data_IF_292948774851
#
_entry.id   IF_292948774851
#
_cell.length_a   1.000
_cell.length_b   1.000
_cell.length_c   1.000
_cell.angle_alpha   90.00
_cell.angle_beta   90.00
_cell.angle_gamma   90.00
#
_symmetry.space_group_name_H-M   'P 1'
#
loop_
_entity.id
_entity.type
_entity.pdbx_description
1 polymer ?
#
# COMPACT_ATOMS: atom_id res chain seq x y z
N UNK A 1 0.25 -14.75 -9.88
CA UNK A 1 0.28 -13.30 -9.28
C UNK A 1 -0.83 -12.20 -9.80
N UNK A 2 -1.16 -11.98 -8.32
CA UNK A 2 -2.08 -10.80 -8.26
C UNK A 2 -1.41 -9.25 -8.28
N UNK A 3 -1.92 -9.04 -9.66
CA UNK A 3 -1.68 -7.20 -9.42
C UNK A 3 -2.73 -5.97 -9.59
N UNK A 4 -2.40 -4.64 -9.20
CA UNK A 4 -3.34 -3.48 -9.07
C UNK A 4 -3.66 -3.43 -10.75
N UNK A 5 -5.04 -3.08 -11.48
CA UNK A 5 -5.38 -2.85 -12.52
C UNK A 5 -6.57 -1.67 -11.95
N UNK A 6 -6.14 -0.56 -12.94
CA UNK A 6 -7.16 0.92 -12.75
C UNK A 6 -8.20 0.84 -13.83
N UNK A 7 -9.41 0.36 -13.68
CA UNK A 7 -10.50 0.79 -14.60
C UNK A 7 -11.25 2.04 -14.27
N UNK A 8 -11.37 3.21 -15.81
CA UNK A 8 -12.22 3.99 -15.64
C UNK A 8 -13.65 3.74 -15.85
N UNK A 9 -15.00 4.29 -14.75
CA UNK A 9 -16.21 4.46 -14.98
C UNK A 9 -16.60 5.42 -15.26
N UNK A 10 -17.60 6.46 -15.85
CA UNK A 10 -18.08 7.66 -15.72
C UNK A 10 -17.04 8.51 -15.56
N UNK A 11 -16.06 8.69 -16.13
CA UNK A 11 -14.94 9.31 -16.10
C UNK A 11 -13.96 9.28 -14.72
N UNK A 12 -14.57 8.67 -13.87
CA UNK A 12 -13.61 8.07 -12.35
C UNK A 12 -13.21 6.89 -12.96
N UNK A 13 -11.35 7.05 -11.92
CA UNK A 13 -10.62 5.53 -11.78
C UNK A 13 -11.44 5.02 -10.44
N UNK A 14 -10.95 3.85 -10.80
CA UNK A 14 -11.13 2.91 -9.43
C UNK A 14 -10.13 1.96 -9.82
N UNK A 15 -9.76 1.25 -8.58
CA UNK A 15 -8.64 0.10 -8.57
C UNK A 15 -9.42 -1.30 -8.18
N UNK A 16 -8.89 -2.02 -8.43
CA UNK A 16 -8.89 -3.46 -8.58
C UNK A 16 -7.73 -4.24 -8.49
N UNK A 17 -7.76 -5.45 -7.40
CA UNK A 17 -7.10 -6.69 -7.26
C UNK A 17 -6.95 -7.49 -8.45
N UNK A 18 -6.82 -7.90 -9.27
CA UNK A 18 -7.00 -8.99 -9.96
C UNK A 18 -5.85 -10.07 -10.37
N UNK A 19 -6.01 -11.36 -10.75
CA UNK A 19 -5.04 -11.81 -10.75
C UNK A 19 -5.61 -12.58 -12.46
N UNK A 20 -4.30 -13.40 -12.81
CA UNK A 20 -4.03 -13.91 -14.06
C UNK A 20 -4.75 -15.71 -13.79
N UNK A 21 -5.37 -15.99 -14.61
CA UNK A 21 -6.01 -17.41 -14.54
C UNK A 21 -5.66 -18.05 -16.06
N UNK A 22 -5.15 -19.46 -16.54
CA UNK A 22 -5.00 -19.71 -17.44
C UNK A 22 -6.10 -20.65 -17.45
N UNK A 23 -6.88 -21.06 -18.13
CA UNK A 23 -8.00 -22.14 -18.54
C UNK A 23 -7.17 -22.99 -19.59
N UNK A 24 -7.51 -24.65 -19.22
CA UNK A 24 -6.78 -25.74 -20.44
C UNK A 24 -7.98 -25.54 -21.06
N UNK A 25 -7.60 -26.03 -22.35
CA UNK A 25 -8.61 -26.39 -23.19
C UNK A 25 -9.62 -27.29 -22.91
N UNK A 26 -11.00 -27.58 -22.73
CA UNK A 26 -11.48 -28.96 -22.81
C UNK A 26 -10.97 -29.58 -23.82
N UNK A 27 -10.90 -30.71 -23.32
CA UNK A 27 -10.87 -32.02 -24.89
C UNK A 27 -12.60 -32.07 -25.07
N UNK A 28 -12.44 -31.78 -26.60
CA UNK A 28 -13.70 -32.35 -27.14
C UNK A 28 -14.40 -33.74 -26.90
N UNK A 29 -15.67 -33.50 -26.26
CA UNK A 29 -16.57 -35.06 -26.09
C UNK A 29 -16.43 -35.76 -27.74
N UNK A 30 -16.10 -37.31 -27.36
CA UNK A 30 -16.60 -37.88 -28.89
C UNK A 30 -17.43 -37.73 -29.10
N UNK A 31 -17.99 -37.23 -30.61
CA UNK A 31 -19.12 -36.83 -30.77
C UNK A 31 -19.84 -35.35 -30.83
N UNK A 32 -18.91 -34.36 -30.46
CA UNK A 32 -19.30 -32.92 -30.61
C UNK A 32 -19.07 -32.67 -31.76
N UNK A 33 -19.91 -31.98 -32.76
CA UNK A 33 -20.42 -31.33 -34.20
C UNK A 33 -19.22 -30.34 -34.30
N UNK A 34 -18.52 -30.38 -35.52
CA UNK A 34 -17.46 -29.24 -36.18
C UNK A 34 -17.96 -28.01 -35.82
N UNK A 35 -17.55 -27.40 -34.69
CA UNK A 35 -18.76 -25.70 -34.80
C UNK A 35 -18.64 -25.27 -32.87
N UNK A 36 -19.26 -26.34 -32.29
CA UNK A 36 -19.32 -26.18 -31.08
C UNK A 36 -18.78 -25.80 -30.11
N UNK A 37 -17.28 -25.84 -30.63
CA UNK A 37 -15.93 -25.67 -29.64
C UNK A 37 -16.19 -24.44 -28.84
N UNK A 38 -16.08 -24.99 -27.27
CA UNK A 38 -16.03 -24.45 -26.25
C UNK A 38 -14.81 -22.88 -26.15
N UNK A 39 -15.12 -21.81 -26.09
CA UNK A 39 -14.18 -21.06 -25.62
C UNK A 39 -12.59 -21.30 -25.88
N UNK A 40 -11.32 -20.80 -26.69
CA UNK A 40 -10.18 -21.40 -26.57
C UNK A 40 -9.00 -20.88 -25.62
N UNK A 41 -8.17 -21.22 -26.02
CA UNK A 41 -6.69 -21.27 -25.05
C UNK A 41 -7.00 -19.77 -24.38
N UNK A 42 -6.33 -19.36 -23.48
CA UNK A 42 -6.43 -17.90 -23.17
C UNK A 42 -6.49 -17.97 -22.04
N UNK A 43 -5.51 -16.80 -21.17
CA UNK A 43 -5.64 -16.12 -19.86
C UNK A 43 -6.79 -15.33 -19.83
N UNK A 44 -7.43 -15.53 -18.62
CA UNK A 44 -8.55 -14.87 -18.41
C UNK A 44 -8.04 -13.82 -17.09
N UNK A 45 -8.82 -12.62 -16.85
CA UNK A 45 -8.06 -11.81 -15.69
C UNK A 45 -9.52 -12.07 -14.58
N UNK A 46 -9.05 -12.87 -13.68
CA UNK A 46 -10.26 -12.89 -12.48
C UNK A 46 -9.66 -11.74 -11.27
N UNK A 47 -11.16 -11.11 -11.44
CA UNK A 47 -11.32 -9.94 -10.28
C UNK A 47 -11.10 -10.38 -8.97
N UNK A 48 -10.43 -10.23 -8.12
CA UNK A 48 -10.41 -10.97 -6.74
C UNK A 48 -10.92 -9.74 -5.76
N UNK A 49 -10.59 -8.50 -6.40
CA UNK A 49 -11.18 -7.08 -5.05
C UNK A 49 -11.34 -5.75 -5.46
N UNK A 50 -12.37 -5.14 -5.44
CA UNK A 50 -12.42 -3.78 -5.56
C UNK A 50 -11.44 -3.21 -4.20
N UNK A 51 -10.60 -2.42 -4.48
CA UNK A 51 -9.67 -1.58 -3.53
C UNK A 51 -10.06 -0.27 -3.34
N UNK A 52 -10.79 0.33 -4.13
CA UNK A 52 -10.91 1.86 -3.65
C UNK A 52 -11.23 2.48 -4.98
N UNK A 53 -11.67 3.87 -4.98
CA UNK A 53 -11.67 5.29 -5.42
C UNK A 53 -9.91 5.09 -6.06
N UNK A 54 -9.45 5.69 -7.44
CA UNK A 54 -8.06 5.74 -7.26
C UNK A 54 -8.11 8.07 -7.31
N UNK A 55 -7.66 8.02 -6.13
CA UNK A 55 -6.91 9.70 -5.95
C UNK A 55 -5.18 9.76 -6.71
N UNK A 56 -4.96 10.89 -7.27
CA UNK A 56 -3.93 11.10 -7.95
C UNK A 56 -3.61 12.71 -7.26
N UNK A 57 -2.35 12.59 -6.34
CA UNK A 57 -1.95 13.83 -5.74
C UNK A 57 -0.49 14.14 -6.32
N UNK A 58 -0.37 15.32 -6.11
CA UNK A 58 0.57 16.51 -6.51
C UNK A 58 1.46 16.01 -5.83
N UNK A 59 2.65 16.19 -5.70
CA UNK A 59 3.86 16.66 -4.76
C UNK A 59 3.90 18.09 -4.31
N UNK A 60 3.42 18.62 -3.41
CA UNK A 60 3.47 20.35 -3.29
C UNK A 60 4.83 20.42 -2.04
N UNK A 61 5.45 19.62 -1.58
CA UNK A 61 6.60 19.56 -0.83
C UNK A 61 8.05 19.11 -1.63
N UNK A 62 8.70 19.48 -1.24
CA UNK A 62 10.22 18.76 -1.25
C UNK A 62 11.05 19.07 0.16
N UNK A 63 11.28 17.52 0.31
CA UNK A 63 12.15 17.47 1.80
C UNK A 63 12.31 16.32 1.53
N UNK A 64 13.83 16.09 2.44
CA UNK A 64 14.45 14.69 2.48
C UNK A 64 13.71 13.58 3.35
N UNK A 65 13.21 11.98 3.30
CA UNK A 65 13.12 11.34 4.30
C UNK A 65 13.54 11.46 5.61
N UNK A 66 15.43 12.13 6.06
CA UNK A 66 16.02 11.86 6.77
C UNK A 66 15.60 13.49 7.66
N UNK A 67 14.94 14.49 6.62
CA UNK A 67 15.03 15.82 7.57
C UNK A 67 13.52 15.75 7.83
N UNK A 68 12.37 14.79 7.37
CA UNK A 68 11.12 14.78 7.71
C UNK A 68 11.15 13.86 9.10
N UNK A 69 12.13 12.56 9.48
CA UNK A 69 12.01 12.04 10.47
C UNK A 69 12.89 12.67 11.62
N UNK A 70 13.54 13.87 11.42
CA UNK A 70 14.24 14.34 11.99
C UNK A 70 15.08 14.06 13.21
N UNK A 71 16.23 12.70 12.11
CA UNK A 71 17.07 11.85 12.78
C UNK A 71 18.26 11.77 12.60
N UNK A 72 19.24 12.19 13.59
CA UNK A 72 20.68 12.79 13.22
C UNK A 72 21.50 11.62 12.95
N UNK A 73 21.56 9.97 13.56
CA UNK A 73 21.96 8.65 13.14
C UNK A 73 21.21 7.82 12.50
N UNK A 74 21.14 7.32 10.90
CA UNK A 74 20.66 5.94 10.52
C UNK A 74 20.69 5.01 11.25
N UNK A 75 21.79 4.61 12.24
CA UNK A 75 21.93 3.40 12.67
C UNK A 75 20.78 3.14 13.72
N UNK A 76 20.36 4.09 14.08
CA UNK A 76 19.39 3.88 15.49
C UNK A 76 18.25 3.62 14.89
N UNK A 77 17.65 4.47 13.73
CA UNK A 77 16.63 4.55 13.17
C UNK A 77 16.60 2.52 13.02
N UNK A 78 17.36 2.18 12.21
CA UNK A 78 17.55 0.70 11.66
C UNK A 78 17.18 -0.34 13.05
N UNK A 79 16.79 -0.01 14.66
CA UNK A 79 16.85 -0.75 14.97
C UNK A 79 15.89 -1.22 15.69
N UNK A 80 14.84 0.16 15.14
CA UNK A 80 13.50 0.04 14.83
C UNK A 80 12.36 -0.87 14.66
N UNK A 81 11.09 -1.14 15.14
CA UNK A 81 10.52 -2.43 13.92
C UNK A 81 10.18 -1.95 12.67
N UNK A 82 9.83 -2.92 11.67
CA UNK A 82 9.56 -2.98 10.57
C UNK A 82 8.52 -2.53 10.19
N UNK A 83 7.37 -2.32 11.07
CA UNK A 83 6.28 -1.79 11.00
C UNK A 83 5.85 -0.42 11.22
N UNK A 84 7.18 0.60 11.99
CA UNK A 84 7.45 1.46 12.24
C UNK A 84 8.01 2.02 10.77
N UNK A 85 9.29 1.78 10.02
CA UNK A 85 9.78 1.73 8.76
C UNK A 85 8.77 2.43 7.92
N UNK A 86 7.90 1.01 7.75
CA UNK A 86 6.89 1.76 6.45
C UNK A 86 6.07 2.85 6.93
N UNK A 87 5.22 2.53 8.01
CA UNK A 87 4.33 3.43 8.53
C UNK A 87 4.99 4.97 8.54
N UNK A 88 6.43 5.37 8.78
CA UNK A 88 6.96 6.58 8.11
C UNK A 88 7.27 7.02 6.82
N UNK A 89 7.53 5.53 5.96
CA UNK A 89 7.76 6.23 4.70
C UNK A 89 6.45 6.16 4.26
N UNK A 90 5.58 5.36 4.58
CA UNK A 90 4.39 6.05 4.13
C UNK A 90 3.90 7.32 4.44
N UNK A 91 4.21 7.41 5.94
CA UNK A 91 3.91 9.24 6.24
C UNK A 91 4.73 10.25 5.92
N UNK A 92 5.64 10.26 5.57
CA UNK A 92 7.07 10.83 4.12
C UNK A 92 6.13 11.01 2.74
N UNK A 93 5.99 10.18 2.61
CA UNK A 93 4.98 10.51 1.09
C UNK A 93 3.84 10.94 1.14
N UNK A 94 3.07 10.84 2.15
CA UNK A 94 1.37 11.46 2.40
C UNK A 94 1.83 12.97 2.59
N UNK A 95 3.46 13.16 3.50
CA UNK A 95 3.54 14.67 3.76
C UNK A 95 3.88 15.51 2.83
N UNK A 96 4.96 15.04 1.51
CA UNK A 96 4.85 15.88 0.32
C UNK A 96 3.54 15.48 -0.46
N UNK A 97 2.61 15.10 -0.33
CA UNK A 97 1.43 15.44 -1.17
C UNK A 97 0.54 16.35 -0.69
N UNK A 98 1.03 17.12 0.83
CA UNK A 98 0.62 18.29 1.41
C UNK A 98 -0.44 17.58 2.91
N UNK A 99 -0.50 16.22 3.19
CA UNK A 99 -1.41 15.54 3.94
C UNK A 99 -0.17 16.27 5.34
N UNK A 100 -1.18 16.70 6.76
CA UNK A 100 -0.42 17.20 7.59
C UNK A 100 -1.03 16.22 8.83
N UNK A 101 0.16 16.17 9.69
CA UNK A 101 0.39 14.92 10.84
C UNK A 101 -0.67 16.24 11.70
N UNK A 102 -2.07 15.32 12.24
CA UNK A 102 -2.72 15.43 13.59
C UNK A 102 -2.37 15.22 14.62
N UNK A 103 -1.28 16.22 14.86
CA UNK A 103 -1.00 16.54 16.55
C UNK A 103 -2.16 16.01 17.39
N UNK A 104 -2.02 15.58 18.59
CA UNK A 104 -3.39 15.78 20.09
C UNK A 104 -3.04 16.93 19.91
N UNK A 105 -3.98 17.64 19.69
CA UNK A 105 -4.13 18.99 20.56
C UNK A 105 -4.66 18.43 22.03
N UNK A 106 -3.47 18.67 22.77
CA UNK A 106 -3.96 18.31 24.34
C UNK A 106 -5.27 19.58 24.18
N UNK A 107 -6.21 18.69 24.29
CA UNK A 107 -7.71 19.09 24.90
C UNK A 107 -6.87 18.78 26.38
N UNK A 108 -6.72 19.67 27.56
CA UNK A 108 -6.57 19.16 28.89
C UNK A 108 -7.42 18.98 29.14
N UNK A 109 -7.66 17.69 29.83
CA UNK A 109 -8.89 16.41 29.87
C UNK A 109 -7.99 15.70 30.80
N UNK A 110 -8.35 16.52 32.83
CA UNK A 110 -8.67 15.58 33.67
C UNK A 110 -8.22 14.35 33.76
N UNK A 111 -7.38 14.37 34.82
CA UNK A 111 -6.99 13.20 35.59
C UNK A 111 -7.98 12.33 36.18
N UNK A 112 -8.23 11.56 35.67
CA UNK A 112 -9.53 10.24 35.47
C UNK A 112 -9.76 8.99 34.61
N UNK A 113 -9.97 8.48 35.05
CA UNK A 113 -9.30 6.91 34.43
C UNK A 113 -8.67 6.29 33.02
N UNK A 114 -7.57 5.09 34.14
CA UNK A 114 -6.12 5.18 33.01
C UNK A 114 -6.23 4.34 31.73
N UNK A 115 -7.32 4.48 30.93
CA UNK A 115 -7.04 4.29 29.49
C UNK A 115 -6.32 5.13 28.99
N UNK A 116 -5.26 4.99 28.95
CA UNK A 116 -3.77 5.30 28.15
C UNK A 116 -4.39 5.70 26.45
N UNK A 117 -5.02 6.97 26.34
CA UNK A 117 -5.26 7.02 24.94
C UNK A 117 -4.36 6.85 23.99
N UNK A 118 -3.99 5.62 23.08
CA UNK A 118 -3.65 5.22 21.87
C UNK A 118 -2.86 6.15 21.37
N UNK A 119 -1.59 7.07 21.03
CA UNK A 119 -1.20 7.77 20.32
C UNK A 119 -2.28 7.09 18.62
N UNK A 120 -2.34 8.33 18.29
CA UNK A 120 -3.26 7.38 16.61
C UNK A 120 -2.58 8.45 15.69
N UNK A 121 -1.29 7.49 14.97
CA UNK A 121 -0.22 8.48 14.06
C UNK A 121 -1.93 8.68 12.79
N UNK A 122 -2.48 9.63 12.88
CA UNK A 122 -3.26 9.94 11.57
C UNK A 122 -3.05 11.66 10.95
N UNK A 123 -2.88 11.39 9.92
CA UNK A 123 -2.52 12.17 8.78
C UNK A 123 -3.81 12.78 7.67
N UNK A 124 -4.16 14.07 7.72
CA UNK A 124 -5.16 14.63 6.80
C UNK A 124 -4.32 15.68 5.66
N UNK A 125 -6.00 15.68 4.66
CA UNK A 125 -5.51 16.61 3.31
C UNK A 125 -7.02 16.97 3.28
N UNK A 126 -7.49 17.94 3.57
CA UNK A 126 -9.12 18.64 3.68
C UNK A 126 -9.56 16.91 4.28
N UNK A 127 -10.63 16.66 3.40
CA UNK A 127 -11.46 15.53 4.39
C UNK A 127 -11.61 14.49 4.11
N UNK A 128 -9.81 13.80 3.75
CA UNK A 128 -9.39 13.15 3.78
C UNK A 128 -8.63 12.82 4.76
N UNK A 129 -8.76 11.55 5.41
CA UNK A 129 -8.08 11.10 6.37
C UNK A 129 -7.09 9.90 6.36
N UNK A 130 -5.87 9.74 6.45
CA UNK A 130 -5.24 8.19 6.38
C UNK A 130 -4.54 8.26 7.67
N UNK A 131 -5.07 6.89 8.26
CA UNK A 131 -4.38 6.47 9.85
C UNK A 131 -3.38 5.44 9.43
N UNK A 132 -1.84 5.44 10.09
CA UNK A 132 -0.85 5.14 9.33
C UNK A 132 -0.75 3.58 10.08
N UNK A 133 -1.64 3.18 11.85
CA UNK A 133 -1.74 2.09 12.22
C UNK A 133 -2.66 1.17 11.54
N UNK A 134 -3.83 2.09 11.34
CA UNK A 134 -5.10 0.59 10.56
C UNK A 134 -4.71 0.92 9.25
N UNK A 135 -4.09 1.86 8.17
CA UNK A 135 -3.93 1.45 7.18
C UNK A 135 -4.92 1.82 6.15
N UNK A 136 -5.71 2.31 7.06
CA UNK A 136 -6.79 3.05 6.16
C UNK A 136 -7.41 4.37 5.84
N UNK A 137 -8.01 4.45 4.98
CA UNK A 137 -8.63 5.84 4.63
C UNK A 137 -9.81 6.01 5.49
N UNK A 138 -9.94 7.31 6.06
CA UNK A 138 -11.41 7.76 6.69
C UNK A 138 -12.08 8.60 5.98
N UNK A 139 -13.02 9.25 6.21
CA UNK A 139 -13.44 11.12 6.36
C UNK A 139 -13.08 11.38 7.55
N UNK A 140 -13.54 13.14 7.39
CA UNK A 140 -13.39 13.87 8.55
C UNK A 140 -14.39 13.48 9.73
N UNK A 141 -15.50 12.56 9.44
CA UNK A 141 -16.38 12.04 10.77
C UNK A 141 -15.53 10.31 10.95
N UNK A 142 -14.70 9.88 10.32
CA UNK A 142 -14.17 8.95 10.57
C UNK A 142 -14.86 7.39 10.06
N UNK A 143 -15.84 8.05 9.12
CA UNK A 143 -16.17 6.81 8.60
C UNK A 143 -15.15 6.35 7.60
N UNK A 144 -14.92 4.62 7.64
CA UNK A 144 -13.95 4.50 6.35
C UNK A 144 -14.51 4.87 4.77
N UNK A 145 -13.11 4.81 4.13
CA UNK A 145 -13.15 5.25 2.71
C UNK A 145 -12.46 4.15 1.85
N UNK A 146 -12.95 3.34 0.80
CA UNK A 146 -12.10 2.99 -0.16
C UNK A 146 -11.61 3.73 -1.11
N UNK A 147 -10.44 4.11 -0.66
CA UNK A 147 -9.80 4.95 -1.31
C UNK A 147 -8.19 4.38 -1.83
N UNK A 148 -7.89 4.75 -3.03
CA UNK A 148 -6.35 4.00 -3.10
C UNK A 148 -5.58 5.51 -3.55
N UNK A 149 -4.28 5.97 -2.88
CA UNK A 149 -3.65 6.49 -3.53
C UNK A 149 -2.72 6.28 -4.70
N UNK A 150 -2.75 6.65 -6.11
CA UNK A 150 -2.11 6.66 -7.26
C UNK A 150 -0.75 7.59 -7.03
N UNK A 151 0.71 7.37 -6.36
CA UNK A 151 1.76 7.75 -6.18
C UNK A 151 3.14 7.30 -6.16
N UNK A 152 3.87 7.67 -6.71
CA UNK A 152 4.76 7.29 -7.94
C UNK A 152 4.66 6.35 -9.44
N UNK A 153 5.21 5.26 -9.03
CA UNK A 153 4.71 4.11 -10.01
C UNK A 153 3.69 3.15 -9.45
N UNK A 154 3.14 3.25 -7.71
CA UNK A 154 2.21 2.25 -7.35
C UNK A 154 0.94 3.11 -6.55
N UNK A 155 0.32 2.10 -5.89
CA UNK A 155 -0.90 2.35 -4.84
C UNK A 155 -0.48 2.40 -3.47
N UNK A 156 -0.91 3.52 -2.92
CA UNK A 156 -0.11 3.27 -1.12
C UNK A 156 -2.17 3.20 -0.86
N UNK A 157 -2.21 2.02 -0.34
CA UNK A 157 -3.66 1.58 -0.29
C UNK A 157 -3.38 0.19 1.14
N UNK A 158 -4.30 0.19 2.04
CA UNK A 158 -4.23 -1.06 2.38
C UNK A 158 -3.77 -2.23 2.01
N UNK A 159 -4.04 -2.81 1.23
CA UNK A 159 -3.47 -3.92 0.20
C UNK A 159 -2.03 -4.05 0.37
N UNK A 160 -1.58 -3.09 -0.20
CA UNK A 160 -0.40 -3.25 -0.73
C UNK A 160 0.55 -2.90 0.55
N UNK A 161 0.28 -1.60 1.49
CA UNK A 161 1.07 -2.14 2.43
C UNK A 161 1.35 -2.90 3.80
N UNK A 162 0.08 -3.97 3.70
CA UNK A 162 -0.19 -5.10 4.23
C UNK A 162 0.65 -6.39 3.44
N UNK A 163 0.95 -6.27 1.75
CA UNK A 163 1.61 -7.33 1.30
C UNK A 163 3.07 -6.92 1.98
N UNK A 164 3.52 -5.48 1.59
CA UNK A 164 4.66 -4.99 2.38
C UNK A 164 4.66 -6.03 3.73
N UNK A 165 4.70 -5.58 4.75
CA UNK A 165 4.40 -6.01 5.96
C UNK A 165 4.64 -7.44 6.03
N UNK A 166 3.91 -8.01 5.81
CA UNK A 166 3.90 -9.64 5.85
C UNK A 166 4.33 -10.16 4.25
N UNK A 167 5.30 -9.33 3.65
CA UNK A 167 6.56 -9.77 3.02
C UNK A 167 7.32 -10.67 3.57
N UNK A 168 7.34 -12.15 3.01
CA UNK A 168 8.29 -12.99 3.86
C UNK A 168 9.32 -13.75 2.65
N UNK A 169 10.64 -14.10 3.34
CA UNK A 169 11.56 -14.83 2.33
C UNK A 169 11.61 -16.45 1.68
N UNK A 170 11.39 -16.65 0.61
CA UNK A 170 10.62 -17.70 0.34
C UNK A 170 11.75 -18.36 -0.86
N UNK A 171 12.92 -17.65 -1.44
CA UNK A 171 13.63 -18.23 -2.24
C UNK A 171 15.42 -18.22 -1.17
N UNK A 172 15.50 -19.42 -1.59
CA UNK A 172 17.15 -19.45 -1.24
C UNK A 172 18.34 -18.49 -1.91
N UNK A 173 17.84 -17.75 -2.88
CA UNK A 173 18.68 -16.73 -3.35
C UNK A 173 18.28 -15.15 -2.72
N UNK A 174 18.82 -14.69 -2.24
CA UNK A 174 18.75 -13.18 -1.16
C UNK A 174 18.31 -12.44 -2.69
N UNK A 175 18.88 -12.51 -3.46
CA UNK A 175 18.73 -11.71 -4.73
C UNK A 175 17.08 -11.80 -5.34
N UNK A 176 16.60 -12.91 -5.29
CA UNK A 176 15.19 -12.87 -6.21
C UNK A 176 14.30 -12.49 -4.88
N UNK A 177 14.97 -12.81 -3.41
CA UNK A 177 14.07 -12.20 -2.49
C UNK A 177 13.92 -10.56 -2.26
N UNK A 178 15.49 -9.86 -2.38
CA UNK A 178 15.41 -8.76 -2.89
C UNK A 178 14.65 -8.13 -3.61
N UNK A 179 14.76 -8.57 -4.84
CA UNK A 179 14.30 -8.19 -5.99
C UNK A 179 12.84 -7.77 -5.54
N UNK A 180 11.88 -9.30 -5.08
CA UNK A 180 10.81 -9.06 -4.31
C UNK A 180 10.36 -8.41 -3.82
N UNK A 181 11.33 -7.49 -2.70
CA UNK A 181 10.87 -6.96 -1.43
C UNK A 181 10.79 -5.71 -2.16
N UNK A 182 11.74 -5.21 -3.11
CA UNK A 182 12.03 -3.90 -3.99
C UNK A 182 10.40 -3.81 -4.63
N UNK A 183 9.87 -5.07 -5.69
CA UNK A 183 8.93 -4.88 -6.26
C UNK A 183 7.46 -4.52 -5.14
N UNK A 184 7.78 -4.89 -4.36
CA UNK A 184 6.43 -4.57 -2.97
C UNK A 184 6.53 -3.25 -2.97
N UNK A 185 7.54 -2.58 -2.11
CA UNK A 185 7.62 -1.45 -2.32
C UNK A 185 7.27 -0.36 -3.16
N UNK A 186 7.44 -0.68 -4.56
CA UNK A 186 7.53 0.31 -5.68
C UNK A 186 5.82 0.13 -5.68
N UNK A 187 5.46 -1.44 -6.07
CA UNK A 187 4.00 -1.36 -5.72
C UNK A 187 3.18 -0.83 -4.81
N UNK A 188 3.81 -0.55 -3.57
CA UNK A 188 2.82 0.53 -2.71
C UNK A 188 3.15 1.69 -3.02
N UNK A 189 4.06 2.20 -3.94
CA UNK A 189 4.15 3.95 -3.91
C UNK A 189 4.86 4.28 -2.99
N UNK A 190 6.02 3.42 -2.51
CA UNK A 190 6.57 3.97 -1.17
C UNK A 190 8.33 4.03 -1.87
N UNK A 191 9.02 5.16 -2.26
CA UNK A 191 10.22 5.38 -2.00
C UNK A 191 11.03 5.36 -1.52
N UNK A 192 12.04 4.60 -0.98
CA UNK A 192 13.22 4.17 -0.12
C UNK A 192 14.53 4.24 -0.20
N UNK A 193 15.18 4.91 0.81
CA UNK A 193 16.42 5.44 0.65
C UNK A 193 17.30 3.87 0.53
N UNK A 194 18.31 3.60 -0.25
CA UNK A 194 19.08 2.68 -0.25
C UNK A 194 19.63 2.14 0.73
N UNK A 195 20.00 2.97 1.97
CA UNK A 195 20.24 2.24 3.48
C UNK A 195 19.26 1.86 4.24
N UNK A 196 18.36 2.35 3.95
CA UNK A 196 17.30 1.95 4.58
C UNK A 196 16.45 0.77 4.33
N UNK A 197 15.73 0.35 2.38
CA UNK A 197 15.85 -0.80 2.24
C UNK A 197 16.85 -1.67 2.37
N UNK A 198 18.40 -1.62 2.48
CA UNK A 198 19.45 -2.38 2.72
C UNK A 198 19.00 -2.69 4.34
N UNK A 199 18.59 -2.20 5.36
CA UNK A 199 18.52 -2.50 7.24
C UNK A 199 17.16 -2.83 7.42
N UNK A 200 16.18 -2.68 6.60
CA UNK A 200 14.88 -3.28 6.21
C UNK A 200 14.95 -4.97 6.10
N UNK A 201 16.02 -5.22 4.86
CA UNK A 201 15.48 -6.62 4.33
C UNK A 201 16.51 -7.33 5.22
N UNK A 202 17.62 -6.95 5.94
CA UNK A 202 18.27 -7.44 7.02
C UNK A 202 17.53 -7.69 8.19
N UNK A 203 15.95 -7.55 8.57
CA UNK A 203 15.10 -7.61 9.88
C UNK A 203 14.00 -8.89 9.12
N UNK A 204 14.23 -8.84 7.85
CA UNK A 204 13.15 -10.02 7.14
C UNK A 204 13.09 -11.62 7.25
#
# INVERSE_FOLDING_TARGET
MAFIRIKRISGKEYAYLVSNKWRKRLKRKKGERKGETKPGKGSRQKVNKYLGRVLKLDKVKEMGFFEYINIKENADYLKSSKEKIVRDLAGYELFLRGFVKKGKEGKGGKEGTGQRARKVDKMTLGRLCFDLDSRKFTDTCGKEIKAVLEMNEGFLCRHTLHRLLNFKLKHEDEREDGIGLAKAFLEAGLKVPKEIFIGYFQKL
#
